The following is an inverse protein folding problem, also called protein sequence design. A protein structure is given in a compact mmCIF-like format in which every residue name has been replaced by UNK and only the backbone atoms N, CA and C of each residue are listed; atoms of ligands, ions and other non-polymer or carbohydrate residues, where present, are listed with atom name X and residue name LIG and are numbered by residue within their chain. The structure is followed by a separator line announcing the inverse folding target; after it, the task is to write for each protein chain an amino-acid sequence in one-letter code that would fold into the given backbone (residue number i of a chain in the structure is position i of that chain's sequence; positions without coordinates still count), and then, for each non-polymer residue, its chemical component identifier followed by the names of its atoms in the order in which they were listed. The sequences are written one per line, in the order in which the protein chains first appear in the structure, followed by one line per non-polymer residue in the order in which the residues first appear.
data_IF_506855563256
#
_entry.id   IF_506855563256
#
_cell.length_a   1.000
_cell.length_b   1.000
_cell.length_c   1.000
_cell.angle_alpha   90.00
_cell.angle_beta   90.00
_cell.angle_gamma   90.00
#
_symmetry.space_group_name_H-M   'P 1'
#
loop_
_entity.id
_entity.type
_entity.pdbx_description
1 polymer ?
#
# COMPACT_ATOMS: atom_id res chain seq x y z
N UNK A 1 18.72 -20.46 -12.44
CA UNK A 1 18.68 -19.91 -11.41
C UNK A 1 17.69 -19.87 -10.20
N UNK A 2 17.10 -19.15 -10.67
CA UNK A 2 15.49 -18.81 -9.62
C UNK A 2 15.00 -20.06 -9.10
N UNK A 3 14.44 -21.38 -10.25
CA UNK A 3 14.29 -22.21 -10.27
C UNK A 3 15.22 -23.15 -8.88
N UNK A 4 16.10 -22.95 -9.23
CA UNK A 4 17.56 -23.68 -8.22
C UNK A 4 17.44 -22.89 -6.46
N UNK A 5 17.07 -21.68 -6.66
CA UNK A 5 16.78 -21.25 -5.35
C UNK A 5 15.65 -21.30 -4.66
N UNK A 6 14.46 -21.27 -5.33
CA UNK A 6 13.19 -21.75 -4.79
C UNK A 6 13.38 -22.95 -4.11
N UNK A 7 13.74 -24.41 -4.90
CA UNK A 7 14.53 -25.72 -5.00
C UNK A 7 15.45 -25.58 -2.89
N UNK A 8 16.40 -24.92 -3.24
CA UNK A 8 17.17 -24.84 -2.22
C UNK A 8 16.22 -24.49 -0.62
N UNK A 9 15.11 -23.24 -1.13
CA UNK A 9 14.06 -22.50 0.30
C UNK A 9 13.33 -23.99 0.42
N UNK A 10 12.92 -25.09 -0.25
CA UNK A 10 12.35 -25.78 -0.04
C UNK A 10 12.74 -27.22 0.71
N UNK A 11 13.73 -27.61 -0.06
CA UNK A 11 14.87 -28.43 0.53
C UNK A 11 15.01 -28.27 2.76
N UNK A 12 15.13 -26.19 2.83
CA UNK A 12 15.31 -26.28 4.27
C UNK A 12 14.17 -26.45 5.01
N UNK A 13 12.83 -26.59 4.53
CA UNK A 13 11.52 -26.09 5.51
C UNK A 13 11.45 -27.12 6.15
N UNK A 14 10.74 -26.74 7.29
CA UNK A 14 10.14 -27.29 9.00
C UNK A 14 9.35 -26.57 9.47
N UNK A 15 8.52 -26.89 10.11
CA UNK A 15 7.53 -26.57 11.03
C UNK A 15 7.70 -25.26 11.85
N UNK A 16 8.73 -25.20 12.68
CA UNK A 16 9.18 -23.82 13.16
C UNK A 16 9.76 -22.53 11.59
N UNK A 17 10.83 -23.27 10.72
CA UNK A 17 10.55 -22.34 9.88
C UNK A 17 9.69 -21.79 9.04
N UNK A 18 8.42 -22.48 9.06
CA UNK A 18 7.10 -22.24 8.24
C UNK A 18 6.29 -21.40 8.96
N UNK A 19 6.04 -21.68 10.57
CA UNK A 19 5.62 -20.77 11.47
C UNK A 19 6.38 -19.23 11.38
N UNK A 20 7.52 -19.42 11.42
CA UNK A 20 8.31 -18.13 11.42
C UNK A 20 7.98 -17.10 10.20
N UNK A 21 8.13 -17.70 8.89
CA UNK A 21 7.59 -16.98 7.69
C UNK A 21 6.80 -16.48 7.90
N UNK A 22 5.74 -17.60 7.97
CA UNK A 22 4.05 -17.17 7.62
C UNK A 22 3.98 -15.86 8.80
N UNK A 23 4.44 -15.69 9.83
CA UNK A 23 4.34 -14.57 10.95
C UNK A 23 5.18 -13.48 10.38
N UNK A 24 6.56 -13.67 9.75
CA UNK A 24 6.93 -12.71 8.88
C UNK A 24 6.36 -12.15 7.80
N UNK A 25 5.74 -12.90 6.93
CA UNK A 25 5.23 -12.20 5.62
C UNK A 25 4.05 -11.44 5.96
N UNK A 26 3.24 -11.25 6.94
CA UNK A 26 2.36 -10.15 7.57
C UNK A 26 2.66 -9.34 7.38
N UNK A 27 3.83 -9.03 7.56
CA UNK A 27 4.70 -7.48 7.85
C UNK A 27 4.47 -6.80 6.77
N UNK A 28 4.97 -7.43 4.97
CA UNK A 28 3.97 -7.14 3.92
C UNK A 28 2.75 -7.02 3.19
N UNK A 29 1.97 -7.29 3.91
CA UNK A 29 0.73 -7.22 4.03
C UNK A 29 0.30 -5.73 3.73
N UNK A 30 -1.10 -5.34 2.47
CA UNK A 30 -1.91 -4.53 3.13
C UNK A 30 -1.94 -3.60 4.40
N UNK A 31 -3.09 -4.79 5.04
CA UNK A 31 -3.23 -4.42 6.74
C UNK A 31 -2.38 -3.34 7.36
N UNK A 32 -1.23 -4.21 7.42
CA UNK A 32 0.00 -3.59 8.11
C UNK A 32 0.49 -1.64 7.58
N UNK A 33 0.32 -1.81 6.30
CA UNK A 33 0.24 -0.55 5.25
C UNK A 33 -0.90 0.08 5.68
N UNK A 34 -1.76 -0.66 5.83
CA UNK A 34 -3.42 0.59 6.40
C UNK A 34 -2.78 1.06 7.92
N UNK A 35 -2.59 0.62 8.40
CA UNK A 35 -1.99 0.52 10.10
C UNK A 35 -1.25 2.11 10.17
N UNK A 36 -0.14 2.13 9.28
CA UNK A 36 1.12 2.87 9.29
C UNK A 36 0.80 4.02 8.55
N UNK A 37 -0.26 3.99 7.56
CA UNK A 37 -0.69 5.06 6.49
C UNK A 37 -1.59 5.59 7.88
N UNK A 38 -2.34 5.13 7.99
CA UNK A 38 -3.58 6.32 9.08
C UNK A 38 -2.97 6.99 10.01
N UNK A 39 -2.28 6.13 10.94
CA UNK A 39 -1.02 6.84 11.93
C UNK A 39 -0.34 7.69 11.82
N UNK A 40 0.26 7.76 10.79
CA UNK A 40 0.81 8.97 9.73
C UNK A 40 0.26 9.79 9.48
N UNK A 41 -1.13 9.71 8.87
CA UNK A 41 -1.81 10.41 8.44
C UNK A 41 -2.73 11.51 9.38
N UNK A 42 -2.96 10.80 10.27
CA UNK A 42 -4.31 11.57 11.62
C UNK A 42 -3.64 11.58 12.78
N UNK A 43 -2.64 10.89 13.00
CA UNK A 43 -1.62 10.87 14.30
C UNK A 43 -0.30 12.10 14.20
N UNK A 44 0.38 11.45 13.38
CA UNK A 44 1.41 12.20 13.35
C UNK A 44 1.84 13.43 12.54
N UNK A 45 1.40 13.64 11.19
CA UNK A 45 1.40 14.50 9.96
C UNK A 45 1.11 14.02 8.72
N UNK A 46 -0.02 14.97 8.51
CA UNK A 46 -0.89 14.80 7.42
C UNK A 46 -0.30 14.58 5.71
N UNK A 47 1.16 15.72 5.71
CA UNK A 47 1.86 15.85 4.96
C UNK A 47 2.68 14.47 4.98
N UNK A 48 3.40 13.95 5.88
CA UNK A 48 3.96 12.42 6.00
C UNK A 48 2.98 11.46 5.20
N UNK A 49 2.48 11.53 6.02
CA UNK A 49 0.85 10.62 5.44
C UNK A 49 0.46 10.49 4.27
N UNK A 50 0.37 11.57 4.16
CA UNK A 50 -0.15 11.48 2.11
C UNK A 50 1.29 11.66 1.23
N UNK A 51 2.37 11.76 1.48
CA UNK A 51 3.59 11.23 0.88
C UNK A 51 3.75 9.76 0.72
N UNK A 52 3.63 9.63 1.93
CA UNK A 52 3.38 8.17 2.73
C UNK A 52 2.85 6.97 1.62
N UNK A 53 1.71 7.16 1.93
CA UNK A 53 0.62 6.88 0.79
C UNK A 53 0.62 6.99 -0.89
N UNK A 54 1.29 7.99 -1.51
CA UNK A 54 1.52 8.44 -2.78
C UNK A 54 2.48 7.53 -3.43
N UNK A 55 3.48 7.14 -2.81
CA UNK A 55 5.06 6.37 -2.74
C UNK A 55 3.57 4.75 -3.07
N UNK A 56 3.40 4.72 -1.74
CA UNK A 56 3.27 3.60 -2.06
C UNK A 56 1.93 3.28 -2.83
N UNK A 57 1.12 3.75 -3.11
CA UNK A 57 -0.34 3.75 -4.34
C UNK A 57 0.73 3.60 -5.59
N UNK A 58 1.80 4.63 -5.67
CA UNK A 58 2.31 4.73 -6.99
C UNK A 58 3.03 3.19 -7.44
N UNK A 59 3.77 2.88 -6.32
CA UNK A 59 4.10 1.27 -6.30
C UNK A 59 3.24 0.33 -6.81
N UNK A 60 2.62 0.46 -6.31
CA UNK A 60 1.36 -0.74 -6.31
C UNK A 60 1.01 -0.90 -8.17
N UNK A 61 0.66 0.73 -8.42
CA UNK A 61 -0.04 1.15 -9.84
C UNK A 61 0.96 0.35 -10.60
N UNK A 62 2.41 0.56 -10.51
CA UNK A 62 3.71 0.38 -11.57
C UNK A 62 3.69 -1.14 -11.59
N UNK A 63 3.55 -2.40 -10.05
CA UNK A 63 3.65 -3.56 -10.02
C UNK A 63 2.22 -4.27 -10.98
N UNK A 64 1.51 -3.82 -10.63
CA UNK A 64 0.18 -4.26 -11.28
C UNK A 64 0.18 -3.91 -12.82
N UNK A 65 1.04 -3.19 -13.60
CA UNK A 65 0.90 -2.74 -15.38
C UNK A 65 2.09 -3.58 -15.26
N UNK A 66 3.47 -3.51 -14.31
CA UNK A 66 4.82 -4.94 -14.92
C UNK A 66 4.11 -6.23 -14.86
N UNK A 67 3.06 -6.32 -13.86
CA UNK A 67 2.24 -7.97 -13.66
C UNK A 67 1.51 -8.33 -14.57
N UNK A 68 0.75 -6.95 -15.48
CA UNK A 68 -0.12 -7.91 -16.47
C UNK A 68 1.05 -7.68 -18.36
N UNK A 69 1.50 -6.92 -17.77
CA UNK A 69 2.74 -7.06 -19.26
C UNK A 69 3.61 -8.14 -19.44
N UNK A 70 4.00 -8.83 -18.16
CA UNK A 70 4.81 -9.84 -17.71
C UNK A 70 4.37 -11.28 -17.79
N UNK A 71 3.29 -11.34 -17.29
CA UNK A 71 2.27 -12.19 -16.91
C UNK A 71 2.99 -14.17 -16.40
N UNK A 72 4.44 -13.36 -15.36
CA UNK A 72 4.59 -14.35 -15.22
C UNK A 72 3.99 -15.62 -14.30
N UNK A 73 3.87 -16.66 -14.58
CA UNK A 73 3.27 -17.84 -13.27
C UNK A 73 4.26 -17.54 -11.89
N UNK A 74 4.00 -18.26 -10.72
CA UNK A 74 4.36 -18.75 -9.61
C UNK A 74 5.15 -19.82 -9.55
N UNK A 75 5.92 -19.82 -8.83
CA UNK A 75 6.96 -20.67 -8.36
C UNK A 75 5.58 -22.45 -8.21
N UNK A 76 4.85 -22.00 -7.50
CA UNK A 76 4.15 -22.99 -7.33
C UNK A 76 2.85 -23.24 -8.15
N UNK A 77 2.50 -22.34 -9.10
CA UNK A 77 1.72 -22.74 -10.34
C UNK A 77 2.06 -23.63 -11.59
N UNK A 78 3.31 -23.17 -11.25
CA UNK A 78 4.35 -23.87 -12.27
C UNK A 78 4.72 -25.29 -12.25
N UNK A 79 4.71 -26.01 -10.80
CA UNK A 79 5.08 -27.08 -10.23
C UNK A 79 6.38 -27.03 -10.02
N UNK A 80 6.98 -25.70 -9.64
CA UNK A 80 8.31 -25.56 -9.60
C UNK A 80 8.59 -26.26 -7.83
N UNK A 81 7.72 -25.59 -6.98
CA UNK A 81 8.02 -26.06 -4.98
C UNK A 81 6.36 -25.91 -5.05
N UNK A 82 6.40 -26.92 -4.00
CA UNK A 82 4.76 -26.59 -3.06
C UNK A 82 4.72 -24.87 -2.22
N UNK A 83 3.92 -24.73 -1.72
CA UNK A 83 3.41 -23.76 -1.22
C UNK A 83 3.05 -23.97 0.36
N UNK A 84 3.48 -22.84 1.45
CA UNK A 84 3.30 -22.93 2.36
C UNK A 84 2.24 -22.18 2.72
N UNK A 85 1.33 -22.35 3.63
CA UNK A 85 0.61 -21.72 4.09
C UNK A 85 -0.94 -21.01 2.48
N UNK A 86 -1.67 -20.57 2.26
CA UNK A 86 -2.43 -20.27 1.39
C UNK A 86 -1.49 -19.14 0.21
N UNK A 87 -1.91 -19.83 -0.77
CA UNK A 87 -1.41 -19.32 -2.05
C UNK A 87 -2.15 -18.40 -2.75
N UNK A 88 -1.40 -17.39 -3.05
CA UNK A 88 -1.32 -15.97 -3.69
C UNK A 88 -2.00 -16.25 -5.05
N UNK A 89 -2.85 -15.74 -5.85
CA UNK A 89 -3.17 -15.89 -7.03
C UNK A 89 -2.92 -14.50 -8.13
N UNK A 90 -2.96 -14.89 -9.16
CA UNK A 90 -2.25 -13.96 -9.61
C UNK A 90 -1.18 -14.19 -10.04
N UNK A 91 -0.20 -12.86 -11.28
CA UNK A 91 0.70 -13.42 -11.70
C UNK A 91 2.13 -12.79 -10.63
N UNK A 92 3.20 -13.18 -10.73
CA UNK A 92 4.38 -13.23 -9.76
C UNK A 92 5.73 -12.44 -10.04
N UNK A 93 5.43 -11.97 -11.16
CA UNK A 93 6.74 -10.72 -10.88
C UNK A 93 5.55 -9.20 -11.44
N UNK A 94 5.76 -8.10 -10.50
CA UNK A 94 7.05 -8.44 -8.99
C UNK A 94 6.35 -8.88 -8.15
N UNK A 95 7.08 -9.10 -6.76
CA UNK A 95 6.63 -9.25 -5.62
C UNK A 95 6.31 -8.14 -4.68
N UNK A 96 4.91 -7.87 -4.46
CA UNK A 96 4.09 -7.22 -3.83
C UNK A 96 4.57 -6.46 -2.40
N UNK A 97 4.58 -8.08 -1.91
CA UNK A 97 5.13 -7.93 -0.55
C UNK A 97 6.71 -7.31 -0.07
N UNK A 98 7.34 -8.09 -1.07
CA UNK A 98 8.77 -7.16 -1.24
C UNK A 98 8.87 -5.57 -1.54
N UNK A 99 7.92 -5.09 -2.44
CA UNK A 99 7.73 -3.72 -2.95
C UNK A 99 7.02 -3.01 -1.60
N UNK A 100 6.32 -3.40 -0.82
CA UNK A 100 5.75 -2.84 -0.15
C UNK A 100 6.45 -2.70 1.29
N UNK A 101 6.93 -3.90 1.45
CA UNK A 101 8.03 -3.50 3.00
C UNK A 101 9.48 -3.03 2.62
N UNK A 102 10.08 -2.66 1.15
CA UNK A 102 10.69 -2.38 0.87
C UNK A 102 10.76 -0.50 0.73
N UNK A 103 9.24 -0.35 0.65
CA UNK A 103 8.62 1.03 0.54
C UNK A 103 8.29 1.77 1.59
N UNK A 104 8.33 0.95 2.80
CA UNK A 104 8.19 1.17 4.13
C UNK A 104 9.42 1.23 4.84
N UNK A 105 10.52 0.74 4.55
CA UNK A 105 11.50 0.86 5.08
C UNK A 105 12.05 1.85 4.31
N UNK A 106 12.28 2.48 2.82
CA UNK A 106 12.66 3.54 2.59
C UNK A 106 12.03 4.78 2.88
N UNK A 107 11.19 5.02 3.55
CA UNK A 107 10.27 5.94 3.80
C UNK A 107 10.01 6.53 4.94
N UNK A 108 10.56 5.25 6.17
CA UNK A 108 10.48 5.41 7.33
C UNK A 108 11.82 5.36 7.95
N UNK A 109 12.58 5.34 7.33
CA UNK A 109 14.03 5.36 7.20
C UNK A 109 14.55 6.94 6.99
N UNK A 110 13.77 7.65 5.71
CA UNK A 110 14.13 8.62 5.54
C UNK A 110 14.01 9.67 6.78
N UNK A 111 12.25 9.41 7.69
CA UNK A 111 12.00 10.67 8.21
C UNK A 111 12.65 10.51 9.54
N UNK A 112 12.91 8.72 9.83
CA UNK A 112 13.23 9.14 11.55
C UNK A 112 14.28 8.40 11.15
N UNK A 113 14.96 8.06 10.53
CA UNK A 113 16.54 7.65 10.43
C UNK A 113 17.80 8.21 10.73
N UNK A 114 17.58 9.24 10.78
CA UNK A 114 18.23 10.35 11.60
C UNK A 114 18.10 10.65 12.47
N UNK A 115 16.74 10.56 13.17
CA UNK A 115 16.43 10.97 14.83
C UNK A 115 17.09 9.40 15.51
N UNK A 116 16.69 8.73 15.00
CA UNK A 116 17.02 7.47 15.97
C UNK A 116 17.59 5.96 14.99
N UNK A 117 19.27 6.20 15.62
CA UNK A 117 20.08 4.84 14.69
C UNK A 117 18.93 3.65 14.84
N UNK A 118 18.65 3.18 15.75
CA UNK A 118 17.98 2.04 15.58
C UNK A 118 17.01 1.77 14.53
N UNK A 119 16.39 2.71 14.02
CA UNK A 119 15.21 2.81 12.96
C UNK A 119 15.84 2.22 11.41
N UNK A 120 17.14 2.66 11.08
CA UNK A 120 17.58 1.85 9.94
C UNK A 120 17.83 0.57 9.70
N UNK A 121 18.03 -0.21 10.50
CA UNK A 121 18.15 -1.55 10.66
C UNK A 121 17.57 -2.62 11.02
N UNK A 122 16.25 -1.74 11.83
CA UNK A 122 15.43 -2.33 11.63
C UNK A 122 14.32 -2.64 10.66
N UNK A 123 14.15 -1.70 10.12
CA UNK A 123 12.91 -1.80 8.98
C UNK A 123 14.01 -2.21 7.85
N UNK A 124 15.20 -2.29 7.70
CA UNK A 124 15.34 -2.70 5.94
C UNK A 124 15.78 -4.75 6.52
N UNK A 125 15.62 -4.60 7.64
CA UNK A 125 15.98 -6.15 8.12
C UNK A 125 14.60 -6.52 8.28
N UNK A 126 13.48 -5.50 8.58
CA UNK A 126 12.16 -6.65 8.12
C UNK A 126 11.78 -6.25 7.03
N UNK A 127 12.38 -5.71 6.00
CA UNK A 127 11.87 -5.38 4.40
C UNK A 127 12.94 -6.54 4.02
N UNK A 128 13.95 -7.06 4.74
CA UNK A 128 14.50 -8.29 3.87
C UNK A 128 13.82 -9.75 3.94
N UNK A 129 13.42 -9.76 5.22
CA UNK A 129 12.99 -10.74 6.15
C UNK A 129 11.76 -10.93 5.03
N UNK A 130 10.89 -9.88 5.14
CA UNK A 130 9.31 -10.36 4.54
C UNK A 130 9.84 -10.79 2.80
N UNK A 131 10.68 -10.26 2.17
CA UNK A 131 11.62 -10.32 0.81
C UNK A 131 11.95 -11.91 0.69
N UNK A 132 12.43 -12.73 1.92
CA UNK A 132 13.01 -14.13 1.88
C UNK A 132 11.58 -14.57 2.25
N UNK A 133 11.19 -14.64 2.99
CA UNK A 133 9.78 -15.25 3.39
C UNK A 133 8.93 -15.72 1.92
N UNK A 134 8.47 -14.66 1.13
CA UNK A 134 7.91 -14.64 -0.26
C UNK A 134 8.41 -16.03 -1.15
N UNK A 135 9.76 -15.99 -1.18
CA UNK A 135 10.91 -17.11 -2.12
C UNK A 135 10.63 -18.28 -0.97
N UNK A 136 10.60 -18.27 0.32
CA UNK A 136 10.85 -19.59 1.65
C UNK A 136 9.36 -20.31 1.30
N UNK A 137 8.45 -19.31 1.62
CA UNK A 137 6.87 -19.77 1.22
C UNK A 137 6.36 -19.97 -0.28
N UNK A 138 7.12 -19.69 -1.44
CA UNK A 138 7.26 -20.54 -2.23
C UNK A 138 6.19 -19.64 -3.51
N UNK A 139 5.94 -18.69 -3.10
CA UNK A 139 5.04 -17.85 -3.73
C UNK A 139 5.50 -16.63 -4.59
N UNK A 140 7.07 -16.28 -4.87
CA UNK A 140 7.73 -15.52 -5.53
C UNK A 140 9.17 -16.33 -5.95
N UNK A 141 9.72 -15.93 -7.22
CA UNK A 141 10.96 -16.49 -7.65
C UNK A 141 11.66 -14.88 -6.72
N UNK A 142 13.41 -15.35 -6.92
CA UNK A 142 14.62 -14.23 -6.24
C UNK A 142 14.41 -13.31 -7.28
N UNK A 143 14.14 -13.62 -8.59
CA UNK A 143 14.00 -12.80 -8.93
C UNK A 143 12.70 -11.16 -9.14
N UNK A 144 11.67 -12.45 -8.84
CA UNK A 144 10.32 -11.27 -8.53
C UNK A 144 10.94 -10.58 -7.47
N UNK A 145 11.47 -10.88 -6.20
CA UNK A 145 11.62 -9.99 -5.19
C UNK A 145 12.67 -8.69 -5.67
N UNK A 146 13.25 -9.09 -6.02
CA UNK A 146 14.75 -7.99 -6.47
C UNK A 146 14.02 -7.48 -7.52
N UNK A 147 13.30 -7.29 -8.38
CA UNK A 147 12.62 -6.40 -8.73
C UNK A 147 11.07 -5.86 -8.26
N UNK A 148 10.64 -6.35 -7.33
CA UNK A 148 9.97 -5.00 -6.64
C UNK A 148 10.60 -4.37 -5.80
N UNK A 149 11.92 -4.84 -5.26
CA UNK A 149 12.55 -3.79 -4.53
C UNK A 149 13.02 -2.83 -5.43
N UNK A 150 13.49 -2.76 -6.21
CA UNK A 150 13.81 -2.23 -7.37
C UNK A 150 12.75 -1.10 -7.70
N UNK A 151 11.57 -1.50 -7.67
CA UNK A 151 10.09 -0.70 -7.91
C UNK A 151 10.07 0.15 -7.45
N UNK A 152 10.33 -0.06 -5.89
CA UNK A 152 9.88 0.63 -4.68
C UNK A 152 10.99 1.45 -4.52
N UNK A 153 12.31 1.49 -4.40
CA UNK A 153 13.40 2.43 -4.46
C UNK A 153 12.97 3.35 -5.75
N UNK A 154 12.64 2.93 -7.05
CA UNK A 154 13.03 3.93 -8.40
C UNK A 154 11.52 4.85 -8.19
N UNK A 155 10.59 4.49 -7.30
CA UNK A 155 8.99 5.20 -7.12
C UNK A 155 9.57 5.89 -6.33
N UNK A 156 9.99 5.89 -5.12
CA UNK A 156 10.60 6.90 -3.78
C UNK A 156 11.47 7.54 -4.49
N UNK A 157 12.69 7.18 -5.19
CA UNK A 157 13.52 8.12 -5.52
C UNK A 157 12.84 9.35 -6.40
N UNK A 158 12.03 8.97 -7.36
CA UNK A 158 11.51 9.40 -8.35
C UNK A 158 10.46 10.33 -7.66
N UNK A 159 9.91 10.26 -6.86
CA UNK A 159 8.85 11.04 -5.91
C UNK A 159 9.56 12.29 -4.88
N UNK A 160 10.51 11.33 -4.51
CA UNK A 160 11.33 11.91 -2.80
C UNK A 160 12.50 13.16 -3.30
N UNK A 161 13.00 12.48 -4.60
CA UNK A 161 14.27 13.35 -5.13
C UNK A 161 14.04 14.05 -6.19
N UNK A 162 13.33 13.14 -7.10
CA UNK A 162 13.36 14.24 -8.62
C UNK A 162 12.33 15.03 -8.58
N UNK A 163 10.68 14.72 -8.28
CA UNK A 163 10.01 15.67 -7.96
C UNK A 163 10.46 16.79 -7.70
N UNK A 164 10.94 16.97 -6.31
CA UNK A 164 11.15 18.58 -5.63
C UNK A 164 11.66 19.32 -6.91
N UNK A 165 13.27 18.95 -7.47
CA UNK A 165 13.83 19.54 -8.10
C UNK A 165 13.14 19.73 -9.62
N UNK A 166 11.97 19.06 -10.38
CA UNK A 166 11.28 19.35 -10.68
C UNK A 166 10.10 20.42 -10.70
N UNK A 167 10.02 20.44 -9.71
CA UNK A 167 9.24 21.77 -9.22
C UNK A 167 7.53 21.18 -8.94
N UNK A 168 7.68 19.40 -8.81
CA UNK A 168 6.76 18.77 -8.75
C UNK A 168 6.07 17.95 -7.24
N UNK A 169 5.12 18.47 -7.08
CA UNK A 169 4.67 18.02 -5.55
C UNK A 169 4.26 16.97 -6.22
N UNK A 170 3.84 15.77 -4.93
CA UNK A 170 2.75 14.71 -5.46
C UNK A 170 1.45 14.96 -5.90
N UNK A 171 0.85 16.13 -5.36
CA UNK A 171 -0.24 16.08 -5.97
C UNK A 171 -0.40 16.52 -7.85
N UNK A 172 0.90 17.40 -7.60
CA UNK A 172 0.72 18.22 -9.17
C UNK A 172 1.19 17.03 -10.26
N UNK A 173 1.73 15.67 -9.33
CA UNK A 173 2.05 14.87 -10.32
C UNK A 173 1.09 13.59 -10.39
N UNK A 174 0.21 13.78 -9.25
CA UNK A 174 -1.46 13.03 -9.85
C UNK A 174 -2.11 13.75 -10.87
N UNK A 175 -2.33 14.77 -10.46
CA UNK A 175 -2.98 15.50 -11.67
C UNK A 175 -2.95 15.40 -13.00
N UNK A 176 -1.24 15.51 -13.11
CA UNK A 176 -0.67 15.52 -14.52
C UNK A 176 -0.82 14.04 -15.19
N UNK A 177 -0.48 13.09 -13.78
CA UNK A 177 -0.62 11.74 -14.70
C UNK A 177 -1.89 11.09 -14.49
N UNK A 178 -2.90 11.77 -14.18
CA UNK A 178 -4.12 10.86 -13.99
C UNK A 178 -5.01 10.88 -15.60
N UNK A 179 -4.52 11.72 -16.42
CA UNK A 179 -5.35 11.12 -17.48
C UNK A 179 -4.67 9.87 -18.53
N UNK A 180 -3.76 9.64 -18.21
CA UNK A 180 -2.75 8.22 -18.68
C UNK A 180 -2.80 7.49 -17.61
N UNK A 181 -3.04 7.30 -15.89
CA UNK A 181 -3.45 6.54 -14.82
C UNK A 181 -4.90 6.09 -14.86
N UNK A 182 -5.79 6.81 -15.60
CA UNK A 182 -7.29 6.38 -15.81
C UNK A 182 -7.58 5.69 -17.00
N UNK A 183 -6.66 6.24 -18.21
CA UNK A 183 -6.48 5.78 -19.52
C UNK A 183 -6.01 4.34 -19.59
N UNK A 184 -5.00 3.87 -18.55
CA UNK A 184 -4.54 2.77 -18.60
C UNK A 184 -5.91 1.42 -17.90
N UNK A 185 -6.88 2.05 -17.27
CA UNK A 185 -7.87 1.33 -16.47
C UNK A 185 -8.50 0.37 -17.45
N UNK A 186 -8.72 0.92 -18.75
CA UNK A 186 -8.98 -0.01 -19.98
C UNK A 186 -8.56 -0.66 -20.48
N UNK A 187 -7.00 -1.22 -19.76
CA UNK A 187 -5.82 -1.76 -20.17
C UNK A 187 -5.79 -2.75 -19.15
N UNK A 188 -5.12 -2.33 -18.80
CA UNK A 188 -4.78 -3.10 -17.17
C UNK A 188 -5.45 -3.57 -16.19
N UNK A 189 -6.26 -4.42 -16.27
CA UNK A 189 -8.02 -5.13 -15.70
C UNK A 189 -7.26 -6.05 -14.49
N UNK A 190 -6.50 -5.33 -13.84
CA UNK A 190 -5.65 -5.74 -12.45
C UNK A 190 -6.92 -5.04 -10.71
N UNK A 191 -7.32 -5.29 -9.90
CA UNK A 191 -8.05 -5.12 -9.12
C UNK A 191 -7.01 -4.20 -8.27
N UNK A 192 -5.71 -4.55 -7.97
CA UNK A 192 -4.87 -3.41 -7.37
C UNK A 192 -4.62 -2.01 -8.24
N UNK A 193 -4.59 -2.03 -9.36
CA UNK A 193 -4.41 -1.13 -10.14
C UNK A 193 -5.76 -0.30 -10.03
N UNK A 194 -7.12 -0.28 -10.06
CA UNK A 194 -7.95 0.47 -10.09
C UNK A 194 -7.89 0.56 -8.84
N UNK A 195 -7.79 -0.09 -7.86
CA UNK A 195 -7.76 0.37 -6.45
C UNK A 195 -6.78 1.68 -6.30
N UNK A 196 -5.43 1.36 -6.63
CA UNK A 196 -4.70 2.13 -6.56
C UNK A 196 -4.87 4.03 -6.73
N UNK A 197 -5.22 3.46 -8.43
CA UNK A 197 -5.47 4.88 -8.90
C UNK A 197 -6.62 5.78 -8.49
N UNK A 198 -7.65 4.70 -8.41
CA UNK A 198 -8.57 5.66 -7.74
C UNK A 198 -8.77 6.22 -5.88
N UNK A 199 -7.58 5.35 -4.98
CA UNK A 199 -7.38 6.08 -4.13
C UNK A 199 -6.29 6.75 -4.67
N UNK A 200 -5.65 6.82 -5.28
CA UNK A 200 -4.51 8.20 -5.62
C UNK A 200 -4.98 9.48 -5.65
N UNK A 201 -6.68 9.24 -6.69
CA UNK A 201 -7.03 10.43 -6.78
C UNK A 201 -7.61 11.06 -5.54
N UNK A 202 -8.81 10.01 -4.87
CA UNK A 202 -9.65 10.63 -3.79
C UNK A 202 -8.33 10.88 -2.63
N UNK A 203 -7.40 10.78 -2.73
CA UNK A 203 -6.08 11.38 -1.41
C UNK A 203 -6.05 12.51 -2.30
N UNK A 204 -5.67 12.67 -3.19
CA UNK A 204 -5.25 13.82 -3.56
C UNK A 204 -5.99 15.05 -3.51
N UNK A 205 -7.18 14.91 -4.27
CA UNK A 205 -8.73 15.43 -4.16
C UNK A 205 -9.13 15.78 -3.05
N UNK A 206 -9.27 14.80 -1.65
CA UNK A 206 -9.82 15.27 -0.06
C UNK A 206 -8.60 15.75 0.30
N UNK A 207 -7.26 15.47 -0.12
CA UNK A 207 -6.01 16.36 0.83
C UNK A 207 -6.17 18.07 0.58
N UNK A 208 -6.07 18.34 -0.65
CA UNK A 208 -6.53 19.05 -1.04
C UNK A 208 -7.05 20.30 -0.98
N UNK A 209 -8.57 19.83 -0.65
CA UNK A 209 -10.03 20.37 0.05
C UNK A 209 -10.06 20.06 1.29
N UNK A 210 -8.78 19.53 1.99
CA UNK A 210 -8.18 19.48 3.80
C UNK A 210 -7.76 20.90 3.65
N UNK A 211 -7.03 20.82 3.09
CA UNK A 211 -5.87 22.02 2.90
C UNK A 211 -6.43 23.31 2.74
N UNK A 212 -7.57 23.57 1.57
CA UNK A 212 -8.37 24.34 1.47
C UNK A 212 -9.27 24.98 2.66
N UNK A 213 -10.21 23.99 2.86
CA UNK A 213 -11.55 24.60 3.26
C UNK A 213 -11.42 23.89 5.10
N UNK A 214 -10.55 23.11 5.25
CA UNK A 214 -11.01 22.21 6.97
C UNK A 214 -9.53 22.65 7.62
N UNK A 215 -8.44 22.71 7.54
CA UNK A 215 -6.92 22.80 8.19
C UNK A 215 -6.92 22.62 9.71
N UNK A 216 -7.39 21.60 9.28
CA UNK A 216 -7.28 20.34 10.98
C UNK A 216 -5.89 20.60 11.13
N UNK A 217 -5.55 20.66 12.26
CA UNK A 217 -3.73 20.78 12.96
C UNK A 217 -3.84 19.25 13.41
N UNK A 218 -3.13 17.82 13.28
CA UNK A 218 -3.09 16.50 13.87
C UNK A 218 -1.94 17.28 15.08
N UNK A 219 -1.14 17.88 15.15
CA UNK A 219 0.58 18.38 15.79
C UNK A 219 -0.28 18.77 17.18
N UNK A 220 -1.29 19.88 17.26
CA UNK A 220 -1.69 20.48 17.98
C UNK A 220 -2.90 19.89 19.15
N UNK A 221 -3.00 18.31 18.98
CA UNK A 221 -3.88 17.52 19.29
C UNK A 221 -3.27 17.01 20.81
N UNK A 222 -4.08 16.92 21.85
CA UNK A 222 -3.87 16.52 22.97
C UNK A 222 -3.54 14.58 22.66
N UNK A 223 -2.85 13.45 23.68
CA UNK A 223 -2.89 12.33 23.07
C UNK A 223 -4.27 11.61 23.41
N UNK A 224 -5.23 11.94 24.38
CA UNK A 224 -6.35 11.51 24.55
C UNK A 224 -6.92 11.82 22.90
N UNK A 225 -6.86 13.13 22.26
CA UNK A 225 -8.02 13.35 21.27
C UNK A 225 -7.11 12.43 19.99
N UNK A 226 -5.91 12.30 19.94
CA UNK A 226 -5.28 11.77 18.90
C UNK A 226 -5.81 10.13 18.70
N UNK A 227 -5.91 9.51 19.65
CA UNK A 227 -6.53 8.15 19.69
C UNK A 227 -8.07 8.10 19.61
N UNK A 228 -8.81 8.87 20.39
CA UNK A 228 -10.12 9.30 19.58
C UNK A 228 -10.16 9.50 18.20
N UNK A 229 -9.44 10.39 17.88
CA UNK A 229 -9.50 10.29 16.52
C UNK A 229 -9.00 9.37 15.96
N UNK A 230 -8.28 8.68 15.94
CA UNK A 230 -7.90 7.43 15.40
C UNK A 230 -9.08 6.24 15.49
N UNK A 231 -9.01 6.08 16.60
CA UNK A 231 -10.13 4.62 16.62
C UNK A 231 -11.88 5.57 15.78
N UNK A 232 -11.74 6.98 16.14
CA UNK A 232 -13.06 7.17 15.55
C UNK A 232 -13.24 7.04 13.80
N UNK A 233 -12.04 7.66 13.35
CA UNK A 233 -11.81 7.18 11.66
C UNK A 233 -11.32 5.76 10.74
N UNK A 234 -10.86 4.82 12.05
CA UNK A 234 -11.23 3.70 11.84
C UNK A 234 -12.59 2.83 11.45
N UNK A 235 -13.22 3.30 12.78
CA UNK A 235 -14.54 2.65 12.87
C UNK A 235 -15.30 2.94 11.89
N UNK A 236 -15.02 4.00 11.80
CA UNK A 236 -16.16 5.14 9.77
C UNK A 236 -15.81 4.18 8.66
N UNK A 237 -14.15 4.35 8.68
CA UNK A 237 -13.91 3.45 7.56
C UNK A 237 -14.14 2.24 7.17
N UNK A 238 -14.38 1.26 8.71
CA UNK A 238 -14.70 -0.16 8.61
C UNK A 238 -16.27 -0.21 8.17
N UNK A 239 -16.95 0.76 9.29
CA UNK A 239 -18.14 0.64 8.50
C UNK A 239 -18.36 1.71 6.94
N UNK A 240 -17.97 2.21 6.21
CA UNK A 240 -17.86 2.51 5.03
C UNK A 240 -17.47 1.22 3.96
N UNK A 241 -16.31 0.66 4.10
CA UNK A 241 -16.09 -0.23 3.74
C UNK A 241 -16.80 -1.57 3.71
N UNK A 242 -17.61 -1.70 4.68
CA UNK A 242 -18.64 -2.62 4.64
C UNK A 242 -19.95 -2.84 4.02
N UNK A 243 -20.31 -1.09 4.68
CA UNK A 243 -21.50 -0.55 3.96
C UNK A 243 -21.36 -0.61 2.60
N UNK A 244 -20.50 -0.18 2.34
CA UNK A 244 -20.19 0.14 0.85
C UNK A 244 -20.22 -0.92 -0.04
N UNK A 245 -20.15 -2.09 0.51
CA UNK A 245 -20.38 -3.87 -0.20
C UNK A 245 -21.80 -4.42 -0.79
N UNK A 246 -22.66 -3.45 0.29
CA UNK A 246 -24.05 -3.63 0.79
C UNK A 246 -25.07 -3.17 -0.82
N UNK A 247 -24.09 -1.77 -0.72
CA UNK A 247 -24.76 -0.82 -1.68
C UNK A 247 -23.87 -1.22 -2.94
N UNK A 248 -22.50 -1.54 -3.54
CA UNK A 248 -21.76 -2.13 -4.98
C UNK A 248 -21.55 -3.18 -4.85
N UNK A 249 -22.30 -4.26 -4.58
CA UNK A 249 -21.77 -5.47 -4.33
C UNK A 249 -20.92 -5.90 -6.00
N UNK A 250 -20.13 -6.78 -5.50
CA UNK A 250 -19.70 -7.76 -6.52
C UNK A 250 -20.16 -9.25 -7.30
N UNK A 251 -19.30 -9.27 -7.97
CA UNK A 251 -19.76 -11.07 -8.32
C UNK A 251 -19.36 -12.34 -7.60
N UNK A 252 -18.19 -11.86 -7.13
CA UNK A 252 -17.06 -12.57 -6.87
C UNK A 252 -15.92 -12.25 -5.77
N UNK A 253 -15.56 -13.18 -4.62
CA UNK A 253 -14.88 -12.08 -3.68
C UNK A 253 -13.34 -12.48 -4.19
N UNK A 254 -13.71 -13.82 -5.38
CA UNK A 254 -12.05 -14.19 -5.30
C UNK A 254 -11.49 -13.34 -6.80
N UNK A 255 -10.20 -13.10 -6.42
CA UNK A 255 -9.88 -11.49 -7.30
C UNK A 255 -9.29 -12.55 -8.76
N UNK A 256 -9.01 -13.89 -8.94
CA UNK A 256 -9.21 -14.42 -10.30
C UNK A 256 -10.36 -14.29 -11.09
N UNK A 257 -11.39 -14.44 -10.58
CA UNK A 257 -12.92 -14.45 -11.30
C UNK A 257 -13.47 -12.64 -11.38
N UNK A 258 -13.00 -12.04 -11.26
CA UNK A 258 -14.03 -10.48 -11.02
C UNK A 258 -13.90 -10.22 -12.54
N UNK A 259 -15.21 -9.81 -12.47
CA UNK A 259 -15.15 -9.42 -13.95
C UNK A 259 -14.93 -7.32 -13.95
N UNK A 260 -14.87 -7.20 -15.40
CA UNK A 260 -14.82 -5.80 -15.52
C UNK A 260 -15.91 -4.70 -14.36
N UNK A 261 -17.07 -4.96 -14.58
CA UNK A 261 -17.76 -4.32 -13.64
C UNK A 261 -17.01 -4.66 -12.00
N UNK A 262 -17.06 -5.36 -11.16
CA UNK A 262 -16.60 -5.75 -10.45
C UNK A 262 -15.55 -4.70 -10.20
N UNK A 263 -14.54 -4.35 -11.09
CA UNK A 263 -13.50 -3.67 -10.71
C UNK A 263 -13.73 -2.34 -10.93
N UNK A 264 -14.63 -2.00 -11.74
CA UNK A 264 -15.21 -0.13 -11.75
C UNK A 264 -16.32 -0.36 -10.39
N UNK A 265 -17.06 -1.13 -9.79
CA UNK A 265 -17.40 -1.52 -8.67
C UNK A 265 -16.25 -0.88 -7.09
N UNK A 266 -14.97 -2.07 -7.71
CA UNK A 266 -13.79 -1.07 -6.28
C UNK A 266 -13.72 -0.05 -6.77
N UNK A 267 -13.50 0.29 -8.05
CA UNK A 267 -13.00 1.94 -8.48
C UNK A 267 -13.62 2.73 -7.75
N UNK A 268 -15.11 2.85 -7.62
CA UNK A 268 -16.30 3.67 -6.64
C UNK A 268 -15.97 3.77 -5.33
N UNK A 269 -15.76 2.61 -4.71
CA UNK A 269 -15.66 2.24 -3.39
C UNK A 269 -14.61 2.66 -3.01
N UNK A 270 -13.57 2.06 -3.50
CA UNK A 270 -12.45 2.96 -2.94
C UNK A 270 -12.01 4.29 -3.09
N UNK A 271 -12.84 4.83 -3.99
CA UNK A 271 -12.33 5.99 -4.56
C UNK A 271 -13.54 7.09 -3.38
N UNK A 272 -14.43 6.64 -2.58
CA UNK A 272 -15.57 6.77 -1.68
C UNK A 272 -14.65 6.43 -0.21
N UNK A 273 -14.25 5.25 0.04
CA UNK A 273 -13.44 5.08 0.94
C UNK A 273 -12.44 6.19 1.21
N UNK A 274 -11.39 6.39 0.43
CA UNK A 274 -10.17 6.98 0.58
C UNK A 274 -10.40 8.77 0.17
N UNK A 275 -11.68 9.11 -0.13
CA UNK A 275 -12.12 10.23 0.20
C UNK A 275 -12.95 10.68 1.45
N UNK A 276 -13.44 9.81 2.20
CA UNK A 276 -13.61 10.03 3.37
C UNK A 276 -12.19 9.65 4.48
N UNK A 277 -11.01 8.95 4.25
CA UNK A 277 -10.27 8.57 4.72
C UNK A 277 -9.13 10.42 4.79
N UNK A 278 -9.52 10.96 3.72
CA UNK A 278 -8.65 12.10 2.81
C UNK A 278 -9.31 13.47 3.65
N UNK A 279 -10.55 13.31 3.59
CA UNK A 279 -11.02 14.67 3.86
C UNK A 279 -12.45 14.43 4.98
N UNK A 280 -13.41 13.55 4.50
CA UNK A 280 -14.90 13.33 6.13
C UNK A 280 -14.21 13.28 6.88
N UNK A 281 -12.96 12.34 7.21
CA UNK A 281 -13.11 12.15 8.95
C UNK A 281 -12.31 13.42 9.59
N UNK A 282 -11.57 14.39 8.57
CA UNK A 282 -10.83 15.93 9.60
C UNK A 282 -12.40 16.55 9.13
N UNK A 283 -13.17 16.15 8.67
CA UNK A 283 -14.58 17.45 8.86
C UNK A 283 -15.27 16.98 10.18
N UNK A 284 -15.01 15.30 10.12
CA UNK A 284 -16.11 15.13 11.52
C UNK A 284 -15.14 15.64 12.91
N UNK A 285 -13.82 15.29 12.37
CA UNK A 285 -13.00 15.71 13.64
C UNK A 285 -12.67 17.03 14.29
N UNK A 286 -13.31 17.89 12.91
CA UNK A 286 -12.89 19.45 13.53
C UNK A 286 -14.30 20.10 14.17
N UNK A 287 -15.42 19.02 14.12
CA UNK A 287 -16.49 19.52 15.00
C UNK A 287 -16.34 18.86 16.39
N UNK A 288 -15.76 17.87 16.42
CA UNK A 288 -15.70 17.20 17.93
C UNK A 288 -14.68 17.32 18.46
N UNK A 289 -13.86 17.73 17.95
CA UNK A 289 -12.58 18.40 18.70
C UNK A 289 -12.13 19.73 18.48
N UNK A 290 -12.99 20.61 19.07
CA UNK A 290 -12.51 21.93 18.52
C UNK A 290 -11.39 22.22 19.54
N UNK A 291 -10.33 23.37 18.51
CA UNK A 291 -9.06 23.69 19.63
C UNK A 291 -9.17 24.46 20.62
N UNK A 292 -9.01 24.35 21.97
CA UNK A 292 -8.71 25.22 22.55
C UNK A 292 -8.38 26.77 22.19
N UNK A 293 -9.48 27.46 21.88
CA UNK A 293 -9.18 28.58 21.38
C UNK A 293 -7.84 29.43 22.82
N UNK A 294 -6.85 29.70 21.90
CA UNK A 294 -5.67 30.25 22.55
C UNK A 294 -5.82 31.27 23.68
#
# INVERSE_FOLDING_TARGET
MDQAISLWFESIRNGFLDAFFLFITEFGDELVFLIISSILYWVVSKDLGYRFMMIFLGTIAVNDFLKFFINRPRPWQAGVVEVVGEGSYGHSMPSGHAQGSMTMALTLNKEFGKANKWVTPLVFTIAVLVSISRIYLGQHYFSDVIVGMLVAFVVFYTILKVGPKLKMTPQKFIYFASPVLFGLLFIVLEKNYYVAVSAMLALTIGYDLEKKYIHYDVKQRTVLQKVLTYVLGLTVALLLKEGLKMVLPYTTDIDADMTVLDLWLDFVRYFILCLWLALGSFFVFSKIFKSKSA
#
